data_IF_615231711804
#
_entry.id   IF_615231711804
#
_cell.length_a   1.000
_cell.length_b   1.000
_cell.length_c   1.000
_cell.angle_alpha   90.00
_cell.angle_beta   90.00
_cell.angle_gamma   90.00
#
_symmetry.space_group_name_H-M   'P 1'
#
loop_
_entity.id
_entity.type
_entity.pdbx_description
1 polymer ?
#
# COMPACT_ATOMS: atom_id res chain seq x y z
N UNK A 1 13.00 -21.93 -8.02
CA UNK A 1 12.59 -22.03 -9.63
C UNK A 1 11.45 -21.43 -9.74
N UNK A 2 10.31 -21.05 -8.96
CA UNK A 2 9.31 -20.15 -9.82
C UNK A 2 8.44 -21.37 -10.17
N UNK A 3 8.08 -22.30 -9.93
CA UNK A 3 7.09 -23.04 -10.15
C UNK A 3 6.11 -23.43 -9.02
N UNK A 4 5.05 -23.15 -9.17
CA UNK A 4 3.82 -23.06 -7.66
C UNK A 4 2.99 -23.15 -8.69
N UNK A 5 2.09 -23.74 -7.80
CA UNK A 5 0.19 -24.02 -8.11
C UNK A 5 -0.33 -22.36 -8.48
N UNK A 6 -0.90 -22.56 -9.68
CA UNK A 6 -1.22 -21.28 -9.76
C UNK A 6 -2.30 -21.08 -9.39
N UNK A 7 -3.09 -20.31 -8.51
CA UNK A 7 -4.58 -20.19 -7.85
C UNK A 7 -4.90 -19.44 -9.07
N UNK A 8 -4.82 -18.63 -10.16
CA UNK A 8 -6.39 -17.92 -10.91
C UNK A 8 -6.89 -18.37 -11.95
N UNK A 9 -7.74 -18.20 -12.34
CA UNK A 9 -8.78 -19.09 -12.36
C UNK A 9 -8.62 -18.48 -14.18
N UNK A 10 -9.38 -19.81 -14.56
CA UNK A 10 -9.00 -19.52 -16.10
C UNK A 10 -9.77 -18.43 -16.82
N UNK A 11 -10.97 -18.13 -16.33
CA UNK A 11 -12.27 -16.93 -16.53
C UNK A 11 -10.76 -15.57 -16.80
N UNK A 12 -9.78 -15.40 -15.40
CA UNK A 12 -9.65 -14.23 -15.31
C UNK A 12 -8.08 -14.33 -16.15
N UNK A 13 -7.64 -15.49 -16.12
CA UNK A 13 -6.48 -15.25 -17.38
C UNK A 13 -7.26 -14.90 -18.68
N UNK A 14 -8.56 -15.75 -19.18
CA UNK A 14 -8.63 -15.15 -20.86
C UNK A 14 -9.32 -13.78 -20.44
N UNK A 15 -9.82 -12.84 -19.38
CA UNK A 15 -9.83 -11.61 -19.52
C UNK A 15 -8.81 -10.99 -19.67
N UNK A 16 -7.82 -11.46 -19.17
CA UNK A 16 -6.38 -10.74 -18.88
C UNK A 16 -5.92 -10.72 -20.58
N UNK A 17 -6.15 -12.00 -21.02
CA UNK A 17 -5.63 -11.89 -22.11
C UNK A 17 -6.67 -11.16 -23.58
N UNK A 18 -7.55 -11.18 -23.44
CA UNK A 18 -8.46 -10.34 -24.43
C UNK A 18 -8.23 -8.85 -24.25
N UNK A 19 -7.69 -8.39 -22.80
CA UNK A 19 -7.90 -6.88 -22.57
C UNK A 19 -6.23 -6.48 -22.92
N UNK A 20 -5.89 -7.42 -23.26
CA UNK A 20 -4.61 -7.31 -23.44
C UNK A 20 -4.12 -6.82 -24.96
N UNK A 21 -4.83 -7.77 -25.53
CA UNK A 21 -5.05 -7.83 -26.79
C UNK A 21 -5.58 -6.89 -27.43
N UNK A 22 -6.63 -6.54 -26.95
CA UNK A 22 -7.48 -5.26 -27.32
C UNK A 22 -6.65 -4.11 -26.87
N UNK A 23 -5.95 -4.14 -26.00
CA UNK A 23 -5.56 -2.37 -25.83
C UNK A 23 -3.94 -2.63 -26.53
N UNK A 24 -3.22 -3.68 -27.07
CA UNK A 24 -2.11 -3.72 -27.54
C UNK A 24 -2.64 -3.42 -29.25
N UNK A 25 -3.18 -3.84 -29.74
CA UNK A 25 -3.87 -3.80 -31.34
C UNK A 25 -4.30 -2.06 -31.41
N UNK A 26 -5.09 -1.87 -30.31
CA UNK A 26 -5.23 -0.08 -30.79
C UNK A 26 -4.10 0.54 -30.49
N UNK A 27 -3.14 0.47 -29.59
CA UNK A 27 -1.66 0.88 -29.46
C UNK A 27 -1.04 0.57 -30.80
N UNK A 28 -0.84 -0.71 -31.34
CA UNK A 28 -0.13 -0.79 -32.80
C UNK A 28 -0.80 -0.05 -33.70
N UNK A 29 -1.76 0.12 -34.02
CA UNK A 29 -2.95 1.48 -34.90
C UNK A 29 -2.22 2.86 -34.91
N UNK A 30 -2.12 3.20 -33.81
CA UNK A 30 -1.91 4.29 -33.24
C UNK A 30 -0.42 5.01 -33.53
N UNK A 31 0.00 3.70 -33.06
CA UNK A 31 2.04 3.86 -33.01
C UNK A 31 2.05 3.85 -34.86
N UNK A 32 1.53 3.21 -35.56
CA UNK A 32 2.01 2.85 -37.15
C UNK A 32 1.02 3.99 -37.30
N UNK A 33 0.42 4.99 -37.17
CA UNK A 33 -0.14 6.07 -37.91
C UNK A 33 0.89 7.12 -37.53
N UNK A 34 1.69 7.43 -36.41
CA UNK A 34 2.55 7.74 -36.24
C UNK A 34 4.10 8.03 -36.92
N UNK A 35 4.26 6.31 -36.49
CA UNK A 35 6.03 6.17 -36.88
C UNK A 35 6.20 5.20 -37.84
N UNK A 36 6.82 5.15 -38.43
CA UNK A 36 7.42 3.97 -39.61
C UNK A 36 7.94 2.67 -38.82
N UNK A 37 7.32 1.42 -39.73
CA UNK A 37 6.88 0.16 -38.59
C UNK A 37 8.81 -0.15 -37.59
N UNK A 38 9.73 0.23 -37.99
CA UNK A 38 10.68 -0.48 -37.39
C UNK A 38 10.97 0.78 -36.01
N UNK A 39 10.54 2.04 -36.10
CA UNK A 39 10.47 2.99 -34.83
C UNK A 39 9.43 2.51 -33.81
N UNK A 40 7.97 2.16 -34.76
CA UNK A 40 6.91 1.34 -33.65
C UNK A 40 7.21 0.40 -33.07
N UNK A 41 8.15 -0.48 -33.43
CA UNK A 41 8.36 -1.66 -32.65
C UNK A 41 8.93 -1.65 -31.02
N UNK A 42 10.00 -0.57 -30.97
CA UNK A 42 10.27 -0.08 -29.60
C UNK A 42 9.73 0.40 -28.42
N UNK A 43 8.47 1.67 -28.96
CA UNK A 43 7.40 2.10 -28.17
C UNK A 43 6.52 0.72 -28.08
N UNK A 44 5.81 0.03 -28.78
CA UNK A 44 5.17 -0.97 -29.00
C UNK A 44 5.49 -1.96 -27.89
N UNK A 45 6.88 -2.56 -28.35
CA UNK A 45 7.74 -3.25 -26.88
C UNK A 45 7.33 -3.07 -25.69
N UNK A 46 7.31 -2.02 -25.83
CA UNK A 46 7.14 -1.26 -24.13
C UNK A 46 5.93 -1.50 -23.66
N UNK A 47 4.85 -1.17 -24.97
CA UNK A 47 3.89 -0.76 -24.58
C UNK A 47 3.18 -2.66 -23.94
N UNK A 48 3.87 -3.53 -24.71
CA UNK A 48 3.33 -4.78 -24.65
C UNK A 48 3.62 -5.28 -23.27
N UNK A 49 4.68 -4.59 -22.30
CA UNK A 49 5.07 -5.02 -21.25
C UNK A 49 3.92 -4.31 -20.52
N UNK A 50 3.53 -2.86 -20.49
CA UNK A 50 2.29 -2.62 -19.28
C UNK A 50 1.33 -3.11 -19.79
N UNK A 51 0.48 -3.79 -21.25
CA UNK A 51 -0.33 -4.41 -21.05
C UNK A 51 -0.19 -5.53 -19.76
N UNK A 52 0.78 -6.71 -20.10
CA UNK A 52 0.69 -7.54 -19.06
C UNK A 52 1.00 -7.20 -17.38
N UNK A 53 1.14 -5.93 -17.08
CA UNK A 53 0.76 -5.28 -15.91
C UNK A 53 -0.84 -4.75 -15.52
N UNK A 54 -1.59 -4.14 -16.93
CA UNK A 54 -2.60 -3.15 -16.48
C UNK A 54 -4.07 -4.43 -16.50
N UNK A 55 -3.59 -5.57 -17.04
CA UNK A 55 -4.81 -6.72 -17.35
C UNK A 55 -4.20 -8.27 -16.65
N UNK A 56 -3.36 -8.28 -16.20
CA UNK A 56 -3.20 -9.47 -15.27
C UNK A 56 -2.89 -8.98 -13.72
N UNK A 57 -2.46 -7.66 -13.73
CA UNK A 57 -2.19 -6.97 -12.42
C UNK A 57 -2.99 -6.16 -12.39
N UNK A 58 -4.26 -6.06 -12.53
CA UNK A 58 -4.56 -4.84 -12.21
C UNK A 58 -4.84 -3.77 -11.71
N UNK A 59 -4.89 -4.08 -9.81
CA UNK A 59 -5.00 -3.69 -8.82
C UNK A 59 -3.11 -3.55 -8.10
N UNK A 60 -2.20 -3.97 -8.91
CA UNK A 60 -0.98 -3.83 -8.64
C UNK A 60 -0.42 -2.59 -8.56
N UNK A 61 0.40 -2.06 -7.39
CA UNK A 61 0.73 -0.57 -7.57
C UNK A 61 1.67 -0.16 -8.68
N UNK A 62 2.03 -1.16 -9.06
CA UNK A 62 2.66 -0.94 -10.59
C UNK A 62 2.28 -0.68 -11.39
N UNK A 63 0.59 -0.96 -11.76
CA UNK A 63 -0.23 -0.50 -12.71
C UNK A 63 -0.97 0.18 -12.38
N UNK A 64 -0.67 0.71 -11.54
CA UNK A 64 -1.81 2.30 -10.86
C UNK A 64 -1.40 3.33 -11.69
N UNK A 65 -2.22 4.42 -12.03
CA UNK A 65 -2.28 5.20 -13.30
C UNK A 65 -0.64 6.16 -12.81
N UNK A 66 -0.70 6.46 -11.63
CA UNK A 66 0.83 7.14 -11.52
C UNK A 66 1.66 6.53 -11.92
N UNK A 67 2.53 5.12 -11.55
CA UNK A 67 3.59 4.30 -11.87
C UNK A 67 2.96 4.52 -13.79
N UNK A 68 2.18 4.25 -13.81
CA UNK A 68 2.17 3.78 -15.81
C UNK A 68 2.53 5.87 -16.40
N UNK A 69 2.05 6.65 -16.08
CA UNK A 69 1.95 7.80 -16.41
C UNK A 69 3.63 8.79 -16.03
N UNK A 70 3.98 8.42 -14.90
CA UNK A 70 4.84 8.94 -14.68
C UNK A 70 6.30 7.82 -15.29
N UNK A 71 5.93 6.61 -14.93
CA UNK A 71 7.00 5.86 -15.02
C UNK A 71 7.23 5.82 -16.99
N UNK A 72 6.35 5.85 -17.73
CA UNK A 72 6.77 6.39 -18.87
C UNK A 72 7.26 7.43 -19.09
N UNK A 73 6.35 8.27 -18.78
CA UNK A 73 6.83 10.07 -19.40
C UNK A 73 8.34 9.94 -18.34
N UNK A 74 8.67 10.04 -17.36
CA UNK A 74 9.60 10.52 -16.97
C UNK A 74 11.06 9.69 -17.52
N UNK A 75 10.72 8.44 -17.66
CA UNK A 75 11.60 7.40 -18.96
C UNK A 75 11.69 7.77 -20.16
N UNK A 76 10.85 8.57 -21.05
CA UNK A 76 10.83 9.06 -22.17
C UNK A 76 11.74 9.99 -21.76
N UNK A 77 11.60 11.42 -20.91
CA UNK A 77 12.28 13.09 -20.91
C UNK A 77 13.79 12.38 -20.52
N UNK A 78 14.30 11.47 -19.33
CA UNK A 78 15.65 10.96 -18.97
C UNK A 78 16.14 10.43 -20.33
N UNK A 79 15.28 9.53 -21.00
CA UNK A 79 16.05 8.46 -22.80
C UNK A 79 16.44 9.83 -23.70
N UNK A 80 15.69 10.66 -23.81
CA UNK A 80 15.66 11.77 -24.44
C UNK A 80 17.24 12.64 -24.21
N UNK A 81 16.82 13.00 -22.92
CA UNK A 81 17.94 13.64 -22.56
C UNK A 81 19.56 13.11 -22.67
N UNK A 82 19.44 11.82 -22.36
CA UNK A 82 20.48 10.71 -22.62
C UNK A 82 21.02 10.85 -23.89
N UNK A 83 20.25 10.81 -24.99
CA UNK A 83 20.17 10.43 -26.26
C UNK A 83 20.85 11.86 -27.16
N UNK A 84 20.55 12.64 -26.28
CA UNK A 84 21.23 14.67 -26.94
C UNK A 84 22.31 14.72 -26.01
N UNK A 85 22.56 14.65 -25.18
CA UNK A 85 24.07 14.43 -24.26
C UNK A 85 25.37 13.81 -24.62
N UNK A 86 24.53 12.85 -25.06
CA UNK A 86 25.66 11.74 -25.25
C UNK A 86 25.68 10.39 -26.31
N UNK A 87 24.81 10.95 -27.71
CA UNK A 87 24.46 10.18 -29.00
C UNK A 87 25.78 9.55 -29.68
N UNK A 88 25.72 8.00 -29.43
CA UNK A 88 26.56 7.34 -30.30
C UNK A 88 27.38 6.81 -29.03
N UNK A 89 27.56 6.65 -27.97
CA UNK A 89 28.17 5.98 -26.86
C UNK A 89 27.74 4.66 -26.78
N UNK A 90 28.19 3.59 -26.41
CA UNK A 90 27.93 2.16 -26.44
C UNK A 90 27.26 2.01 -24.89
N UNK A 91 27.42 2.85 -24.24
CA UNK A 91 26.63 2.67 -22.65
C UNK A 91 25.43 3.93 -22.41
N UNK A 92 25.51 4.81 -23.43
CA UNK A 92 23.54 5.70 -22.85
C UNK A 92 22.59 4.85 -23.20
N UNK A 93 22.58 3.68 -23.48
CA UNK A 93 21.06 3.01 -23.22
C UNK A 93 21.52 2.43 -21.67
N UNK A 94 21.97 1.94 -21.30
CA UNK A 94 22.28 1.69 -20.04
C UNK A 94 22.64 2.59 -19.12
N UNK A 95 22.85 3.54 -18.86
CA UNK A 95 22.79 4.81 -18.64
C UNK A 95 21.82 5.79 -18.49
N UNK A 96 20.57 5.42 -19.79
CA UNK A 96 19.17 6.31 -19.77
C UNK A 96 18.05 5.23 -18.62
N UNK A 97 18.44 4.17 -19.25
CA UNK A 97 17.95 2.87 -17.73
C UNK A 97 17.93 3.07 -16.89
N UNK A 98 19.03 3.04 -16.18
CA UNK A 98 19.58 3.28 -15.31
C UNK A 98 19.00 4.78 -14.36
N UNK A 99 19.12 5.83 -15.13
CA UNK A 99 18.98 7.33 -14.65
C UNK A 99 17.14 7.10 -14.72
N UNK A 100 16.89 6.23 -15.25
CA UNK A 100 15.23 6.46 -15.35
C UNK A 100 15.04 5.41 -14.29
N UNK A 101 15.26 4.25 -13.40
CA UNK A 101 14.89 3.63 -12.64
C UNK A 101 15.40 4.79 -11.37
N UNK A 102 16.02 5.35 -11.53
CA UNK A 102 16.86 5.85 -10.20
C UNK A 102 15.13 7.41 -9.77
N UNK A 103 14.94 7.78 -11.15
CA UNK A 103 14.32 8.59 -11.17
C UNK A 103 12.72 7.95 -10.87
N UNK A 104 12.33 7.40 -11.04
CA UNK A 104 11.21 6.78 -11.25
C UNK A 104 11.06 5.97 -9.15
N UNK A 105 12.40 5.67 -8.34
CA UNK A 105 11.92 5.39 -7.46
C UNK A 105 11.72 6.90 -6.69
N UNK A 106 12.45 7.79 -6.82
CA UNK A 106 12.36 9.15 -6.06
C UNK A 106 10.92 9.47 -6.10
N UNK A 107 10.25 9.50 -7.29
CA UNK A 107 9.10 9.84 -8.23
C UNK A 107 7.71 8.78 -7.76
N UNK A 108 8.34 7.80 -7.14
CA UNK A 108 7.33 6.75 -6.51
C UNK A 108 6.50 6.33 -7.97
N UNK A 109 6.90 6.55 -8.94
CA UNK A 109 6.44 5.39 -10.19
C UNK A 109 6.87 4.52 -11.07
N UNK A 110 7.58 3.49 -9.67
CA UNK A 110 8.16 2.45 -10.82
C UNK A 110 7.16 2.11 -11.54
N UNK A 111 7.75 2.22 -12.83
CA UNK A 111 6.49 1.06 -13.97
C UNK A 111 7.60 0.37 -14.98
N UNK A 112 8.34 -0.94 -14.40
CA UNK A 112 9.34 -1.35 -15.22
C UNK A 112 9.37 -1.45 -16.75
N UNK A 113 7.68 -1.21 -17.41
CA UNK A 113 7.87 -0.76 -18.81
C UNK A 113 8.19 0.18 -19.43
N UNK A 114 8.77 1.31 -18.24
CA UNK A 114 9.24 2.56 -18.43
C UNK A 114 10.99 2.48 -18.90
N UNK A 115 11.44 1.64 -18.07
CA UNK A 115 12.85 1.56 -18.74
C UNK A 115 13.00 1.01 -20.13
N UNK A 116 12.42 0.23 -20.88
CA UNK A 116 12.30 -0.05 -22.46
C UNK A 116 11.63 0.98 -23.12
N UNK A 117 10.69 1.67 -22.29
CA UNK A 117 11.12 3.16 -23.20
C UNK A 117 12.00 4.63 -22.84
N UNK A 118 12.98 4.74 -22.10
CA UNK A 118 13.94 5.27 -21.34
C UNK A 118 14.67 4.38 -22.89
N UNK A 119 15.24 3.40 -23.05
CA UNK A 119 16.15 2.58 -24.20
C UNK A 119 15.61 2.91 -25.53
N UNK A 120 13.76 3.07 -25.58
CA UNK A 120 13.58 3.24 -26.35
C UNK A 120 14.29 4.09 -27.21
N UNK A 121 14.00 5.75 -26.58
CA UNK A 121 14.37 6.72 -27.34
C UNK A 121 15.87 6.80 -27.25
N UNK A 122 16.96 5.83 -27.10
CA UNK A 122 18.48 6.11 -27.30
C UNK A 122 18.36 4.77 -28.40
N UNK A 123 17.69 3.93 -28.63
CA UNK A 123 18.30 2.99 -29.85
C UNK A 123 17.24 2.56 -30.71
N UNK A 124 16.34 3.87 -30.86
CA UNK A 124 15.02 4.17 -31.56
C UNK A 124 15.23 4.58 -33.09
N UNK A 125 16.74 4.93 -33.69
CA UNK A 125 17.19 5.15 -34.61
C UNK A 125 16.22 6.57 -34.84
N UNK A 126 16.97 6.96 -36.24
CA UNK A 126 16.74 8.72 -36.60
C UNK A 126 15.54 8.94 -36.44
N UNK A 127 14.35 8.44 -36.58
CA UNK A 127 12.81 8.66 -36.85
C UNK A 127 12.61 8.79 -35.16
N UNK A 128 13.39 8.40 -34.18
CA UNK A 128 12.76 8.55 -32.92
C UNK A 128 13.95 10.00 -32.63
N UNK A 129 14.86 9.48 -32.80
CA UNK A 129 15.79 11.11 -32.15
C UNK A 129 15.40 12.38 -33.00
N UNK A 130 14.74 12.17 -34.01
CA UNK A 130 14.45 13.43 -34.67
C UNK A 130 12.88 14.12 -33.91
N UNK A 131 12.12 13.02 -33.38
CA UNK A 131 11.36 14.36 -32.64
C UNK A 131 11.45 14.58 -31.67
N UNK A 132 13.10 13.92 -30.84
CA UNK A 132 13.42 14.85 -29.62
C UNK A 132 12.64 14.49 -28.70
N UNK A 133 12.51 16.09 -27.71
CA UNK A 133 11.37 15.76 -26.49
C UNK A 133 9.95 15.84 -27.15
N UNK A 134 9.41 15.80 -28.15
CA UNK A 134 8.05 15.34 -29.26
C UNK A 134 7.94 14.70 -28.57
N UNK A 135 8.69 12.83 -28.67
CA UNK A 135 8.80 12.06 -28.43
C UNK A 135 8.35 11.15 -26.97
N UNK A 136 7.88 12.12 -26.24
CA UNK A 136 7.40 11.70 -24.84
C UNK A 136 5.80 12.23 -25.33
N UNK A 137 6.12 13.21 -25.76
CA UNK A 137 4.48 13.39 -25.56
C UNK A 137 3.61 13.00 -26.44
N UNK A 138 4.57 12.20 -27.76
CA UNK A 138 4.32 11.31 -29.10
C UNK A 138 5.09 11.24 -29.65
N UNK A 139 4.95 9.65 -29.82
CA UNK A 139 3.71 8.53 -29.57
C UNK A 139 3.64 8.11 -27.92
N UNK A 140 4.58 8.86 -27.13
CA UNK A 140 4.87 7.82 -25.79
C UNK A 140 3.32 8.28 -24.56
N UNK A 141 2.85 9.17 -24.14
CA UNK A 141 2.17 9.75 -23.29
C UNK A 141 0.81 9.35 -24.07
N UNK A 142 0.72 9.57 -25.81
CA UNK A 142 -0.28 9.24 -26.44
C UNK A 142 -0.60 8.02 -26.51
N UNK A 143 0.12 7.16 -26.11
CA UNK A 143 -0.19 5.63 -26.01
C UNK A 143 -0.28 5.07 -24.35
N UNK A 144 0.34 5.74 -23.64
CA UNK A 144 -0.14 5.56 -22.52
C UNK A 144 -1.86 6.25 -21.60
N UNK A 145 -2.56 7.07 -22.84
CA UNK A 145 -3.36 7.53 -22.29
C UNK A 145 -4.44 6.74 -23.04
N UNK A 146 -4.13 6.03 -24.50
CA UNK A 146 -4.76 4.77 -24.85
C UNK A 146 -5.00 4.21 -23.93
N UNK A 147 -3.49 3.18 -23.78
CA UNK A 147 -4.01 2.08 -23.02
C UNK A 147 -4.53 1.98 -21.59
N UNK A 148 -4.33 3.44 -20.75
CA UNK A 148 -5.11 3.32 -19.35
C UNK A 148 -6.71 3.47 -19.66
N UNK A 149 -6.76 4.35 -20.92
CA UNK A 149 -8.24 4.15 -21.22
C UNK A 149 -8.91 2.99 -21.81
N UNK A 150 -8.29 1.92 -22.44
CA UNK A 150 -8.62 0.63 -22.59
C UNK A 150 -8.77 -0.13 -21.26
N UNK A 151 -7.64 0.40 -20.47
CA UNK A 151 -7.89 -0.63 -19.14
C UNK A 151 -8.59 -0.61 -17.80
N UNK A 152 -9.22 0.68 -17.87
CA UNK A 152 -10.39 1.35 -17.67
C UNK A 152 -11.47 0.93 -17.68
N UNK A 153 -12.24 0.98 -18.98
CA UNK A 153 -12.90 0.61 -19.80
C UNK A 153 -13.04 -0.79 -19.76
N UNK A 154 -12.34 -1.56 -19.97
CA UNK A 154 -12.24 -3.17 -20.07
C UNK A 154 -12.53 -4.01 -18.44
N UNK A 155 -11.55 -3.00 -17.43
CA UNK A 155 -11.70 -3.30 -16.13
C UNK A 155 -13.02 -2.87 -15.62
N UNK A 156 -13.56 -2.02 -15.66
CA UNK A 156 -15.05 -1.20 -14.83
C UNK A 156 -16.02 -2.40 -15.34
N UNK A 157 -15.86 -3.20 -16.28
CA UNK A 157 -16.81 -4.24 -17.27
C UNK A 157 -17.00 -5.43 -15.64
N UNK A 158 -16.43 -5.45 -14.39
CA UNK A 158 -16.29 -6.65 -13.56
C UNK A 158 -15.64 -6.07 -12.87
N UNK A 159 -16.98 -6.34 -11.24
CA UNK A 159 -16.59 -5.35 -10.37
C UNK A 159 -15.51 -6.10 -9.45
N UNK A 160 -14.83 -7.04 -9.81
CA UNK A 160 -13.78 -7.54 -9.08
C UNK A 160 -12.16 -7.32 -9.62
N UNK A 161 -12.42 -6.77 -11.36
CA UNK A 161 -11.78 -5.98 -11.91
C UNK A 161 -11.26 -4.69 -11.82
N UNK A 162 -12.20 -3.65 -11.25
CA UNK A 162 -12.11 -2.22 -10.96
C UNK A 162 -11.29 -1.60 -11.11
N UNK A 163 -10.83 -0.80 -12.07
CA UNK A 163 -9.13 0.01 -12.25
C UNK A 163 -9.83 1.54 -12.47
N UNK A 164 -9.13 2.38 -11.78
CA UNK A 164 -7.79 1.90 -11.11
C UNK A 164 -8.66 1.83 -9.61
N UNK A 165 -7.59 1.26 -8.90
CA UNK A 165 -7.69 0.55 -7.27
C UNK A 165 -8.79 1.18 -6.43
N UNK A 166 -8.68 2.78 -6.62
CA UNK A 166 -9.22 3.92 -5.99
C UNK A 166 -10.68 3.98 -6.30
N UNK A 167 -11.27 2.77 -7.52
CA UNK A 167 -13.15 2.95 -7.87
C UNK A 167 -13.34 1.58 -6.76
N UNK A 168 -12.65 0.65 -6.40
CA UNK A 168 -12.38 -0.43 -5.64
C UNK A 168 -13.71 -0.18 -4.52
N UNK A 169 -14.73 -0.85 -4.81
CA UNK A 169 -15.28 -0.66 -2.97
C UNK A 169 -14.38 -1.63 -1.89
N UNK A 170 -14.13 0.09 -0.49
CA UNK A 170 -13.23 -0.87 0.40
C UNK A 170 -14.37 -0.97 1.15
N UNK A 171 -13.83 -2.50 1.16
CA UNK A 171 -14.25 -3.60 2.42
C UNK A 171 -13.89 -2.78 3.76
N UNK A 172 -15.00 -2.50 5.04
CA UNK A 172 -13.75 -1.88 6.34
C UNK A 172 -13.59 -2.93 6.47
N UNK A 173 -12.30 -2.87 7.20
CA UNK A 173 -11.24 -4.28 7.80
C UNK A 173 -12.19 -4.20 9.13
N UNK A 174 -12.59 -5.86 9.69
CA UNK A 174 -12.73 -6.07 10.46
C UNK A 174 -11.44 -6.54 10.89
N UNK A 175 -11.70 -6.19 12.16
CA UNK A 175 -10.35 -6.34 12.90
C UNK A 175 -10.25 -7.98 13.03
N UNK A 176 -9.04 -8.08 13.15
CA UNK A 176 -8.85 -9.99 12.68
C UNK A 176 -8.31 -10.32 14.29
N UNK A 177 -9.71 -10.38 15.11
CA UNK A 177 -9.11 -11.15 16.36
C UNK A 177 -8.62 -12.51 16.44
N UNK A 178 -7.04 -12.86 16.68
CA UNK A 178 -7.22 -13.87 16.76
C UNK A 178 -7.36 -14.97 15.52
N UNK A 179 -6.68 -14.63 14.59
CA UNK A 179 -6.25 -15.51 13.23
C UNK A 179 -5.20 -16.46 13.61
N UNK A 180 -5.22 -18.05 12.67
CA UNK A 180 -3.94 -18.58 13.02
C UNK A 180 -3.33 -18.40 11.45
N UNK A 181 -2.00 -18.81 11.58
CA UNK A 181 -1.08 -19.10 10.03
C UNK A 181 -1.97 -19.86 8.90
N UNK A 182 -2.92 -20.68 9.48
CA UNK A 182 -3.61 -21.44 8.75
C UNK A 182 -4.75 -20.78 8.35
N UNK A 183 -5.44 -20.19 8.94
CA UNK A 183 -6.76 -19.05 8.43
C UNK A 183 -5.93 -18.48 7.41
N UNK A 184 -5.03 -17.93 7.36
CA UNK A 184 -4.11 -16.93 6.00
C UNK A 184 -3.90 -17.46 5.11
N UNK A 185 -3.49 -18.94 5.31
CA UNK A 185 -3.10 -19.96 4.46
C UNK A 185 -3.62 -20.26 3.46
N UNK A 186 -5.33 -20.48 4.16
CA UNK A 186 -6.75 -20.45 3.26
C UNK A 186 -7.08 -19.59 2.84
N UNK A 187 -7.50 -18.14 3.69
CA UNK A 187 -8.07 -16.94 2.57
C UNK A 187 -6.93 -16.69 1.32
N UNK A 188 -5.57 -16.61 1.45
CA UNK A 188 -4.41 -16.12 0.17
C UNK A 188 -5.01 -16.94 -0.72
N UNK A 189 -5.21 -18.60 -0.82
CA UNK A 189 -5.76 -19.13 -2.03
C UNK A 189 -7.19 -19.04 -2.79
N UNK A 190 -7.81 -18.10 -1.56
CA UNK A 190 -9.04 -17.79 -2.37
C UNK A 190 -8.79 -16.23 -3.05
N UNK A 191 -8.09 -15.75 -2.55
CA UNK A 191 -7.79 -14.59 -3.34
C UNK A 191 -7.53 -14.49 -4.79
N UNK A 192 -8.15 -14.45 -5.62
CA UNK A 192 -7.75 -14.26 -6.94
C UNK A 192 -7.35 -12.79 -7.55
N UNK A 193 -5.49 -12.88 -6.88
CA UNK A 193 -5.36 -11.63 -7.49
C UNK A 193 -3.66 -12.07 -7.15
N UNK A 194 -3.26 -11.76 -7.67
CA UNK A 194 -1.71 -11.73 -8.45
C UNK A 194 -1.18 -10.42 -7.22
N UNK A 195 -0.47 -11.14 -6.30
CA UNK A 195 0.28 -10.25 -5.73
C UNK A 195 1.67 -11.23 -5.24
N UNK A 196 2.78 -9.75 -5.01
CA UNK A 196 3.88 -10.90 -5.09
C UNK A 196 4.73 -10.68 -3.93
N UNK A 197 3.56 -10.94 -2.63
CA UNK A 197 4.18 -11.21 -1.12
C UNK A 197 4.30 -12.74 -1.17
N UNK A 198 5.07 -13.06 -0.60
CA UNK A 198 5.78 -14.67 0.22
C UNK A 198 5.03 -14.62 0.91
N UNK A 199 4.43 -15.89 1.18
CA UNK A 199 3.96 -16.03 2.88
C UNK A 199 4.79 -15.99 3.66
N UNK A 200 6.11 -16.02 4.29
CA UNK A 200 6.92 -15.73 4.93
C UNK A 200 7.47 -14.45 4.89
N UNK A 201 7.33 -13.19 4.32
CA UNK A 201 7.60 -11.92 4.44
C UNK A 201 6.18 -11.54 5.05
N UNK A 202 4.73 -11.84 4.27
CA UNK A 202 3.29 -12.04 5.01
C UNK A 202 3.40 -11.89 6.86
N UNK A 203 3.93 -13.11 6.73
CA UNK A 203 4.59 -13.37 8.58
C UNK A 203 5.19 -12.84 9.33
N UNK A 204 6.56 -12.70 8.57
CA UNK A 204 7.35 -11.23 9.06
C UNK A 204 6.48 -10.34 9.61
N UNK A 205 6.23 -9.59 8.24
CA UNK A 205 4.99 -8.31 8.99
C UNK A 205 3.93 -8.76 9.95
N UNK A 206 3.53 -9.41 10.16
CA UNK A 206 2.40 -9.87 11.44
C UNK A 206 3.39 -9.97 12.63
N UNK A 207 4.56 -10.25 12.58
CA UNK A 207 5.36 -10.67 13.32
C UNK A 207 5.99 -9.19 14.11
N UNK A 208 5.91 -8.33 13.28
CA UNK A 208 6.69 -7.09 13.16
C UNK A 208 5.54 -5.90 13.66
N UNK A 209 4.80 -6.13 13.38
CA UNK A 209 3.21 -5.68 13.94
C UNK A 209 2.71 -6.19 15.16
N UNK A 210 3.02 -7.74 15.96
CA UNK A 210 2.68 -8.29 16.74
C UNK A 210 3.51 -7.38 17.64
N UNK A 211 4.83 -7.88 17.73
CA UNK A 211 6.35 -7.54 18.17
C UNK A 211 5.98 -5.88 18.96
N UNK A 212 5.35 -4.53 18.17
CA UNK A 212 4.72 -3.17 18.25
C UNK A 212 3.81 -3.44 19.07
N UNK A 213 2.62 -4.14 19.08
CA UNK A 213 1.72 -4.54 20.00
C UNK A 213 2.04 -4.82 20.94
N UNK A 214 2.55 -6.07 21.62
CA UNK A 214 3.07 -6.27 22.73
C UNK A 214 4.20 -5.41 23.14
N UNK A 215 5.14 -4.66 22.51
CA UNK A 215 5.88 -3.69 23.19
C UNK A 215 5.09 -2.62 23.94
N UNK A 216 3.65 -2.58 23.86
CA UNK A 216 3.04 -1.79 24.18
C UNK A 216 1.92 -2.46 25.30
N UNK A 217 2.26 -3.64 25.30
CA UNK A 217 1.54 -3.95 26.47
C UNK A 217 1.38 -3.39 28.06
N UNK A 218 0.95 -2.66 28.79
CA UNK A 218 1.23 -2.10 30.30
C UNK A 218 1.09 -3.03 31.16
N UNK A 219 2.10 -3.28 32.00
CA UNK A 219 2.70 -4.23 33.08
C UNK A 219 1.41 -3.99 34.41
N UNK A 220 1.37 -4.44 35.40
CA UNK A 220 0.92 -3.89 36.46
C UNK A 220 1.55 -2.87 36.84
N UNK A 221 2.68 -2.88 36.94
CA UNK A 221 3.42 -1.70 37.98
C UNK A 221 3.17 -0.25 37.01
N UNK A 222 2.89 -0.60 35.73
CA UNK A 222 2.63 0.54 34.87
C UNK A 222 1.10 1.37 35.15
N UNK A 223 0.62 0.45 35.60
CA UNK A 223 -0.67 0.57 36.23
C UNK A 223 -0.55 1.71 37.80
N UNK A 224 -1.07 3.27 37.04
CA UNK A 224 -0.80 4.30 38.66
C UNK A 224 -2.14 4.51 39.20
N UNK A 225 -1.71 5.34 40.55
CA UNK A 225 -3.24 5.91 41.22
C UNK A 225 -3.45 7.34 40.82
N UNK A 226 -4.52 7.45 40.02
CA UNK A 226 -5.00 8.92 39.21
C UNK A 226 -4.58 8.80 38.10
N UNK A 227 -4.05 8.06 37.34
CA UNK A 227 -4.04 7.88 35.84
C UNK A 227 -5.19 7.66 35.49
N UNK A 228 -5.83 8.00 33.85
CA UNK A 228 -6.19 7.38 33.28
C UNK A 228 -6.15 6.36 31.84
N UNK A 229 -6.82 5.46 31.89
CA UNK A 229 -6.29 3.98 30.80
C UNK A 229 -7.35 3.86 29.63
N UNK A 230 -7.04 4.25 28.24
CA UNK A 230 -8.00 3.51 27.15
C UNK A 230 -7.78 1.94 27.00
N UNK A 231 -9.01 1.57 26.92
CA UNK A 231 -8.94 0.38 26.08
C UNK A 231 -8.70 -0.06 24.15
N UNK A 232 -8.80 1.25 23.96
CA UNK A 232 -8.45 1.84 22.79
C UNK A 232 -9.45 0.62 21.51
N UNK A 233 -10.81 0.18 22.06
CA UNK A 233 -11.96 -0.54 21.52
C UNK A 233 -12.65 0.71 20.35
N UNK A 234 -13.36 0.11 19.65
CA UNK A 234 -13.92 1.39 18.27
C UNK A 234 -15.39 1.32 19.11
N UNK A 235 -16.00 2.17 18.92
CA UNK A 235 -17.50 2.57 19.15
C UNK A 235 -17.88 2.30 20.20
N UNK A 236 -19.23 1.32 20.55
CA UNK A 236 -19.77 1.01 22.05
C UNK A 236 -18.90 -0.01 23.25
N UNK A 237 -17.79 -0.20 22.67
CA UNK A 237 -16.85 -1.01 23.59
C UNK A 237 -15.95 -0.35 24.14
N UNK A 238 -15.54 1.12 23.36
CA UNK A 238 -14.45 2.11 23.80
C UNK A 238 -14.54 2.90 25.28
N UNK A 239 -13.93 2.53 26.02
CA UNK A 239 -14.42 3.47 27.64
C UNK A 239 -12.58 3.38 28.52
N UNK A 240 -12.71 4.92 28.74
CA UNK A 240 -11.64 5.34 29.52
C UNK A 240 -12.35 4.92 31.64
N UNK A 241 -11.05 4.63 31.58
CA UNK A 241 -11.17 3.74 33.39
C UNK A 241 -10.02 4.90 33.80
N UNK A 242 -9.71 5.45 34.87
CA UNK A 242 -9.45 6.37 35.95
C UNK A 242 -9.31 4.94 36.89
N UNK A 243 -8.01 5.31 37.58
CA UNK A 243 -7.18 4.61 38.76
C UNK A 243 -8.09 5.52 39.95
N UNK A 244 -9.27 5.02 40.67
CA UNK A 244 -9.25 6.21 41.76
C UNK A 244 -8.35 5.70 43.55
N UNK A 245 -8.50 4.36 43.48
CA UNK A 245 -7.72 4.06 44.64
C UNK A 245 -7.11 2.72 44.34
N UNK A 246 -5.79 2.80 44.80
CA UNK A 246 -5.13 1.47 44.31
C UNK A 246 -4.56 0.70 45.69
N UNK A 247 -4.16 -0.20 45.51
CA UNK A 247 -3.96 -0.97 46.97
C UNK A 247 -2.06 -0.82 46.59
N UNK A 248 -0.96 -1.17 47.25
CA UNK A 248 0.08 -0.97 47.71
C UNK A 248 0.20 -1.83 46.54
N UNK A 249 1.35 -2.03 45.57
CA UNK A 249 2.29 -2.99 44.81
C UNK A 249 2.80 -3.80 45.72
N UNK A 250 2.95 -5.23 44.97
CA UNK A 250 3.46 -6.18 45.13
C UNK A 250 3.44 -7.32 46.31
N UNK A 251 1.42 -6.68 47.11
CA UNK A 251 1.06 -7.70 48.15
C UNK A 251 0.05 -8.48 47.59
N UNK A 252 0.61 -9.53 46.85
CA UNK A 252 -0.20 -10.92 46.16
C UNK A 252 -1.43 -10.72 45.92
N UNK A 253 -2.45 -11.65 47.11
CA UNK A 253 -3.91 -11.58 46.63
C UNK A 253 -4.68 -10.21 46.72
N UNK A 254 -4.19 -9.04 47.58
CA UNK A 254 -4.46 -7.71 48.00
C UNK A 254 -3.89 -6.71 46.72
N UNK A 255 -3.26 -7.14 45.83
CA UNK A 255 -3.56 -5.95 44.60
C UNK A 255 -4.45 -5.91 43.79
N UNK A 256 -5.38 -4.74 44.29
CA UNK A 256 -6.56 -4.88 43.46
C UNK A 256 -5.95 -3.33 43.41
N UNK A 257 -7.32 -2.62 42.02
CA UNK A 257 -7.40 -1.42 41.97
C UNK A 257 -8.56 -1.00 41.53
N UNK A 258 -9.31 0.25 42.34
CA UNK A 258 -10.45 0.83 42.09
C UNK A 258 -10.64 1.91 40.72
N UNK A 259 -11.25 1.94 39.95
CA UNK A 259 -11.36 2.50 38.93
C UNK A 259 -12.74 2.86 38.90
N UNK A 260 -13.02 4.08 38.33
CA UNK A 260 -14.35 4.75 37.96
C UNK A 260 -13.85 4.91 36.31
N UNK A 261 -15.23 4.63 35.35
CA UNK A 261 -15.55 4.74 34.18
C UNK A 261 -15.89 6.64 33.75
N UNK A 262 -15.01 6.95 33.46
CA UNK A 262 -14.70 8.65 33.39
C UNK A 262 -15.87 9.15 31.78
N UNK A 263 -14.80 8.18 30.31
CA UNK A 263 -15.91 8.30 29.28
C UNK A 263 -16.42 7.31 28.83
N UNK A 264 -17.68 7.09 27.93
CA UNK A 264 -17.41 5.95 26.94
C UNK A 264 -18.29 4.96 27.60
N UNK A 265 -18.20 3.60 27.30
CA UNK A 265 -19.30 2.57 27.67
C UNK A 265 -19.39 2.29 29.42
N UNK A 266 -20.55 2.38 29.60
CA UNK A 266 -20.19 2.61 31.52
C UNK A 266 -19.97 3.70 32.14
N UNK A 267 -19.89 4.37 31.67
CA UNK A 267 -19.99 6.34 32.22
C UNK A 267 -20.71 6.23 33.02
N UNK A 268 -19.92 6.92 34.28
CA UNK A 268 -20.25 7.04 36.17
C UNK A 268 -20.12 5.53 36.60
N UNK A 269 -19.99 4.27 36.27
CA UNK A 269 -19.96 3.63 36.56
C UNK A 269 -18.68 3.14 37.59
N UNK A 270 -18.80 2.26 39.02
CA UNK A 270 -17.11 2.26 39.41
C UNK A 270 -16.95 0.49 39.65
N UNK A 271 -15.77 -0.17 39.74
CA UNK A 271 -15.64 -1.00 39.96
C UNK A 271 -14.24 -1.46 40.60
N UNK A 272 -14.23 -2.45 41.19
CA UNK A 272 -12.74 -2.87 41.69
C UNK A 272 -11.95 -4.21 41.15
N UNK A 273 -10.92 -4.71 40.34
CA UNK A 273 -10.08 -5.68 39.64
C UNK A 273 -8.76 -5.76 40.43
N UNK A 274 -8.15 -6.78 39.77
CA UNK A 274 -7.00 -6.68 39.99
C UNK A 274 -6.25 -5.82 39.05
N UNK A 275 -4.93 -5.09 39.92
CA UNK A 275 -4.05 -4.35 38.95
C UNK A 275 -3.69 -4.90 37.76
N UNK A 276 -3.40 -6.39 37.17
CA UNK A 276 -2.83 -7.08 36.55
C UNK A 276 -4.10 -7.39 35.66
N UNK A 277 -5.27 -7.21 36.11
CA UNK A 277 -6.64 -6.99 35.32
C UNK A 277 -6.99 -5.76 34.18
N UNK A 278 -6.68 -4.93 34.90
CA UNK A 278 -6.63 -3.34 33.96
C UNK A 278 -5.84 -3.26 33.22
N UNK A 279 -4.35 -3.77 34.03
CA UNK A 279 -3.26 -3.33 32.67
C UNK A 279 -3.68 -4.66 31.30
N UNK A 280 -4.09 -5.66 31.50
CA UNK A 280 -4.90 -6.61 30.32
C UNK A 280 -5.59 -5.84 29.91
N UNK A 281 -6.56 -5.26 30.33
CA UNK A 281 -8.02 -4.48 29.63
C UNK A 281 -7.18 -3.04 29.01
N UNK A 282 -6.53 -2.25 29.61
CA UNK A 282 -5.62 -1.14 28.89
C UNK A 282 -4.43 -1.28 27.80
N UNK A 283 -5.02 -0.69 26.48
CA UNK A 283 -4.22 -0.62 25.87
C UNK A 283 -3.02 0.65 25.84
N UNK A 284 -3.70 1.46 26.48
CA UNK A 284 -2.61 2.62 26.99
C UNK A 284 -3.25 3.97 27.87
N UNK A 285 -2.18 4.14 28.57
CA UNK A 285 -2.62 5.47 29.19
C UNK A 285 -2.87 6.91 28.39
N UNK A 286 -4.00 7.29 29.03
CA UNK A 286 -4.41 8.70 28.03
C UNK A 286 -4.65 9.66 28.88
N UNK A 287 -4.59 11.57 28.42
CA UNK A 287 -4.45 12.49 28.89
C UNK A 287 -5.86 13.06 28.17
N UNK A 288 -6.51 14.21 29.23
CA UNK A 288 -7.53 14.68 28.80
C UNK A 288 -7.29 15.95 28.23
N UNK A 289 -7.24 16.07 26.60
CA UNK A 289 -6.80 17.26 25.92
C UNK A 289 -8.65 17.74 25.26
N UNK A 290 -8.86 18.67 26.20
CA UNK A 290 -10.19 19.69 25.50
C UNK A 290 -11.32 18.40 26.17
N UNK A 291 -12.10 17.94 25.12
CA UNK A 291 -13.41 17.58 24.44
C UNK A 291 -12.82 15.54 24.43
N UNK A 292 -11.42 15.52 23.93
CA UNK A 292 -11.02 14.30 23.83
C UNK A 292 -9.63 13.73 24.78
N UNK A 293 -9.63 12.84 24.40
CA UNK A 293 -8.68 11.77 25.20
C UNK A 293 -6.99 11.58 24.20
N UNK A 294 -5.77 11.80 24.61
CA UNK A 294 -4.52 11.78 23.70
C UNK A 294 -4.36 10.77 24.74
N UNK A 295 -3.25 10.09 23.68
CA UNK A 295 -2.06 9.08 24.44
C UNK A 295 -1.01 9.82 25.16
N UNK A 296 -0.46 9.44 26.56
CA UNK A 296 0.51 10.13 27.62
C UNK A 296 1.16 8.92 28.36
N UNK A 297 2.10 9.53 28.63
CA UNK A 297 2.85 8.68 30.35
C UNK A 297 1.57 8.85 31.26
N UNK A 298 1.83 7.63 31.87
CA UNK A 298 0.61 6.75 32.69
C UNK A 298 0.95 8.33 34.21
N UNK A 299 2.36 8.84 34.28
CA UNK A 299 2.74 9.71 35.48
C UNK A 299 2.01 11.12 35.13
N UNK A 300 2.01 11.32 33.48
CA UNK A 300 1.37 12.57 33.33
C UNK A 300 0.26 12.90 33.47
N UNK A 301 -0.92 11.60 33.17
CA UNK A 301 -2.16 11.03 33.06
C UNK A 301 -2.35 11.09 34.70
N UNK A 302 -1.71 10.86 35.39
CA UNK A 302 -1.91 11.09 36.80
C UNK A 302 -2.05 12.53 37.07
N UNK A 303 -1.04 13.38 36.82
CA UNK A 303 -0.57 14.89 37.58
C UNK A 303 -1.59 16.30 36.58
N UNK A 304 -2.36 15.57 35.24
CA UNK A 304 -2.84 15.96 35.03
C UNK A 304 -4.71 16.21 35.59
N UNK A 305 -4.55 14.92 35.72
CA UNK A 305 -5.99 14.59 36.68
C UNK A 305 -6.37 15.30 38.24
N UNK A 306 -4.72 15.10 38.73
CA UNK A 306 -5.01 16.40 40.02
C UNK A 306 -5.44 18.04 39.59
N UNK A 307 -5.10 18.12 38.55
CA UNK A 307 -5.21 19.78 38.76
C UNK A 307 -6.86 20.06 37.81
N UNK A 308 -7.22 19.18 37.71
CA UNK A 308 -8.63 19.07 37.28
C UNK A 308 -9.68 18.84 37.88
N UNK A 309 -9.31 18.58 39.40
CA UNK A 309 -10.06 18.03 40.83
C UNK A 309 -10.73 19.03 41.16
#
# INVERSE_FOLDING_TARGET
MGWGTDATSHLEKYLATLGAFVGISLIYAVTHWLLPSEAAFWVVASMGASAVLLFVVPHGALSQPWAVIGGHGLSALIGVICQKLLPGSPFTPALAVALAILAMQYTRCIHPPGGATALSAVVGGTAIHDLGFAFVLSPVLLNVAVILLVAVLFNCLFPWRRYPAALAPQQPASNPGGLSAEDFYHALRQVDSYMDIRFDDLLEIIQLAQQHAQARRLEASDILLGACYSNALPGNAWAVRQVIDAGKPGRGLRDQVIYKVIAGSGMGNTGVCRRQDLANWAASAVLRAGDGWIRGGAAESAAAMQQDS
#
